data_IF_583898096137
#
_entry.id   IF_583898096137
#
_cell.length_a   1.000
_cell.length_b   1.000
_cell.length_c   1.000
_cell.angle_alpha   90.00
_cell.angle_beta   90.00
_cell.angle_gamma   90.00
#
_symmetry.space_group_name_H-M   'P 1'
#
loop_
_entity.id
_entity.type
_entity.pdbx_description
1 polymer ?
#
# COMPACT_ATOMS: atom_id res chain seq x y z
N UNK A 1 13.31 -15.49 -16.20
CA UNK A 1 13.91 -14.78 -14.81
C UNK A 1 13.53 -15.64 -13.60
N UNK A 2 13.68 -16.14 -12.51
CA UNK A 2 13.21 -16.36 -11.24
C UNK A 2 13.88 -15.34 -10.00
N UNK A 3 13.47 -14.22 -9.84
CA UNK A 3 14.04 -13.70 -8.58
C UNK A 3 13.30 -13.87 -7.31
N UNK A 4 14.28 -14.27 -6.46
CA UNK A 4 13.74 -14.58 -5.17
C UNK A 4 14.44 -13.26 -4.01
N UNK A 5 14.02 -12.82 -3.54
CA UNK A 5 14.45 -11.86 -2.72
C UNK A 5 14.76 -12.01 -1.36
N UNK A 6 15.63 -11.50 -0.87
CA UNK A 6 16.49 -12.16 0.25
C UNK A 6 16.94 -10.53 1.06
N UNK A 7 16.41 -10.01 2.09
CA UNK A 7 16.93 -8.67 2.87
C UNK A 7 17.02 -7.71 2.34
N UNK A 8 16.66 -6.37 2.24
CA UNK A 8 17.48 -5.42 2.71
C UNK A 8 18.01 -4.28 4.07
N UNK A 9 19.22 -4.64 3.85
CA UNK A 9 19.93 -3.77 5.22
C UNK A 9 19.97 -2.08 5.16
N UNK A 10 19.20 -1.90 6.06
CA UNK A 10 19.88 -0.28 6.43
C UNK A 10 20.51 -0.30 7.71
N UNK A 11 21.73 0.30 6.96
CA UNK A 11 22.76 0.62 8.07
C UNK A 11 22.36 1.77 8.34
N UNK A 12 21.93 2.12 9.97
CA UNK A 12 21.43 3.43 10.73
C UNK A 12 23.21 3.58 11.00
N UNK A 13 23.44 5.15 10.39
CA UNK A 13 24.24 5.95 11.42
C UNK A 13 23.78 6.09 12.90
N UNK A 14 24.65 5.94 13.66
CA UNK A 14 24.05 5.83 15.26
C UNK A 14 24.75 7.84 15.13
N UNK A 15 23.84 8.56 16.31
CA UNK A 15 24.15 9.87 16.15
C UNK A 15 25.70 10.26 17.03
N UNK A 16 26.58 10.47 16.09
CA UNK A 16 27.66 11.01 16.59
C UNK A 16 27.52 12.06 17.57
N UNK A 17 27.93 11.75 18.88
CA UNK A 17 27.54 12.31 20.16
C UNK A 17 29.15 13.59 19.80
N UNK A 18 28.48 15.06 20.03
CA UNK A 18 30.08 15.73 20.40
C UNK A 18 30.60 15.51 21.54
N UNK A 19 31.09 14.76 21.90
CA UNK A 19 32.16 14.88 23.10
C UNK A 19 33.29 15.81 22.74
N UNK A 20 33.14 17.27 23.56
CA UNK A 20 34.26 17.96 23.19
C UNK A 20 35.22 17.45 23.77
N UNK A 21 35.81 17.51 22.37
CA UNK A 21 37.60 16.56 22.90
C UNK A 21 38.72 17.76 24.15
N UNK A 22 39.03 17.60 25.07
CA UNK A 22 40.31 18.70 25.59
C UNK A 22 41.17 17.71 24.54
N UNK A 23 41.78 19.13 24.57
CA UNK A 23 43.56 18.92 23.42
C UNK A 23 44.42 17.97 24.79
N UNK A 24 44.99 16.60 23.85
CA UNK A 24 46.46 16.33 24.64
C UNK A 24 46.77 16.20 23.09
N UNK A 25 48.26 16.85 23.40
CA UNK A 25 49.17 16.77 22.51
C UNK A 25 50.05 15.18 22.81
N UNK A 26 50.43 14.66 21.95
CA UNK A 26 51.16 13.41 21.91
C UNK A 26 51.24 12.57 20.27
N UNK A 27 52.35 13.18 19.35
CA UNK A 27 53.16 12.13 18.83
C UNK A 27 52.81 11.02 18.14
N UNK A 28 52.87 11.25 17.03
CA UNK A 28 53.75 10.59 15.69
C UNK A 28 53.19 8.96 15.20
N UNK A 29 52.51 8.96 14.21
CA UNK A 29 52.16 7.91 13.90
C UNK A 29 51.57 7.82 12.17
N UNK A 30 51.78 7.61 11.67
CA UNK A 30 51.26 8.28 9.95
C UNK A 30 50.93 6.78 9.65
N UNK A 31 49.77 6.41 10.28
CA UNK A 31 48.62 4.94 9.90
C UNK A 31 48.46 5.59 8.06
N UNK A 32 48.72 5.05 7.46
CA UNK A 32 48.32 4.75 6.09
C UNK A 32 46.75 4.75 5.82
N UNK A 33 46.03 5.60 5.59
CA UNK A 33 44.60 5.82 5.42
C UNK A 33 44.56 5.34 4.03
N UNK A 34 45.17 4.93 3.16
CA UNK A 34 45.68 4.40 1.92
C UNK A 34 44.34 3.22 2.28
N UNK A 35 44.70 2.56 2.79
CA UNK A 35 44.33 0.35 2.99
C UNK A 35 42.67 0.60 3.40
N UNK A 36 41.57 1.65 3.27
CA UNK A 36 40.70 1.81 3.82
C UNK A 36 39.93 2.16 2.45
N UNK A 37 40.52 3.12 1.57
CA UNK A 37 39.98 3.27 0.25
C UNK A 37 40.40 2.79 -1.22
N UNK A 38 40.91 1.50 -0.82
CA UNK A 38 41.04 0.61 -1.58
C UNK A 38 39.54 -0.12 -2.18
N UNK A 39 39.17 0.29 -3.77
CA UNK A 39 38.30 0.12 -4.39
C UNK A 39 38.37 -1.49 -4.24
N UNK A 40 37.98 -2.65 -3.72
CA UNK A 40 37.98 -4.35 -3.75
C UNK A 40 37.83 -4.48 -4.78
N UNK A 41 38.55 -4.59 -5.83
CA UNK A 41 38.48 -4.80 -7.58
C UNK A 41 37.34 -6.22 -7.08
N UNK A 42 36.07 -5.78 -8.23
CA UNK A 42 34.80 -6.76 -8.15
C UNK A 42 35.80 -8.21 -8.78
N UNK A 43 35.87 -9.07 -8.31
CA UNK A 43 36.13 -10.30 -9.09
C UNK A 43 35.65 -10.30 -9.85
N UNK A 44 36.17 -10.15 -11.36
CA UNK A 44 35.53 -10.82 -12.54
C UNK A 44 35.74 -12.13 -12.91
N UNK A 45 35.93 -12.98 -12.06
CA UNK A 45 35.94 -14.45 -11.53
C UNK A 45 34.97 -14.82 -10.94
N UNK A 46 34.05 -14.40 -10.84
CA UNK A 46 32.62 -15.07 -10.30
C UNK A 46 32.41 -16.29 -11.44
N UNK A 47 33.19 -17.98 -10.97
CA UNK A 47 32.66 -18.68 -11.57
C UNK A 47 31.51 -19.30 -11.88
N UNK A 48 30.55 -19.24 -12.66
CA UNK A 48 29.29 -19.40 -12.32
C UNK A 48 29.50 -20.81 -13.18
N UNK A 49 29.34 -21.74 -12.21
CA UNK A 49 29.30 -23.26 -13.03
C UNK A 49 27.74 -23.23 -13.33
N UNK A 50 28.14 -23.79 -14.88
CA UNK A 50 26.24 -24.16 -15.70
C UNK A 50 25.75 -25.33 -14.72
N UNK A 51 24.32 -25.03 -14.00
CA UNK A 51 23.50 -25.87 -13.58
C UNK A 51 22.80 -25.64 -14.66
N UNK A 52 22.55 -27.77 -15.03
CA UNK A 52 21.62 -28.12 -15.89
C UNK A 52 20.36 -28.00 -15.02
N UNK A 53 19.74 -27.19 -15.46
CA UNK A 53 18.36 -26.98 -15.07
C UNK A 53 17.06 -27.94 -16.05
N UNK A 54 17.00 -28.99 -14.82
CA UNK A 54 15.68 -30.08 -15.44
C UNK A 54 14.47 -28.82 -16.01
N UNK A 55 13.97 -29.97 -17.01
CA UNK A 55 12.72 -29.81 -17.76
C UNK A 55 12.10 -28.77 -17.10
N UNK A 56 11.49 -27.43 -17.54
CA UNK A 56 10.31 -26.08 -16.06
C UNK A 56 9.57 -27.16 -15.92
N UNK A 57 8.98 -27.09 -14.52
CA UNK A 57 7.85 -27.74 -14.28
C UNK A 57 6.85 -27.13 -14.90
N UNK A 58 6.20 -28.08 -15.76
CA UNK A 58 5.18 -27.66 -16.13
C UNK A 58 3.92 -26.94 -15.57
N UNK A 59 3.79 -25.39 -16.16
CA UNK A 59 3.39 -24.23 -16.02
C UNK A 59 1.79 -24.57 -14.89
N UNK A 60 1.27 -24.61 -13.76
CA UNK A 60 0.20 -24.48 -13.62
C UNK A 60 -0.99 -24.51 -14.20
N UNK A 61 -1.75 -26.48 -14.21
CA UNK A 61 -2.82 -25.90 -14.77
C UNK A 61 -3.64 -25.08 -14.89
N UNK A 62 -3.87 -23.84 -15.79
CA UNK A 62 -4.89 -22.71 -15.23
C UNK A 62 -6.13 -23.08 -15.64
N UNK A 63 -7.08 -23.25 -14.47
CA UNK A 63 -8.22 -23.79 -14.21
C UNK A 63 -9.22 -22.58 -15.47
N UNK A 64 -9.70 -23.12 -16.14
CA UNK A 64 -10.81 -22.18 -16.96
C UNK A 64 -11.91 -22.08 -16.08
N UNK A 65 -12.25 -21.24 -15.32
CA UNK A 65 -13.06 -20.48 -14.20
C UNK A 65 -14.51 -19.72 -15.27
N UNK A 66 -14.79 -20.41 -15.41
CA UNK A 66 -15.79 -19.72 -16.42
C UNK A 66 -16.76 -19.11 -15.97
N UNK A 67 -16.29 -17.52 -15.98
CA UNK A 67 -16.61 -16.06 -15.14
C UNK A 67 -17.85 -15.84 -15.75
N UNK A 68 -19.29 -15.83 -15.58
CA UNK A 68 -20.82 -15.14 -15.76
C UNK A 68 -20.32 -14.16 -15.00
N UNK A 69 -20.72 -12.95 -16.09
CA UNK A 69 -20.45 -11.86 -15.22
C UNK A 69 -21.61 -11.77 -14.62
N UNK A 70 -21.30 -11.08 -13.05
CA UNK A 70 -22.16 -10.97 -11.77
C UNK A 70 -23.90 -9.79 -12.35
N UNK A 71 -23.99 -8.92 -13.33
CA UNK A 71 -24.94 -8.41 -14.07
C UNK A 71 -26.01 -9.14 -13.49
N UNK A 72 -25.71 -10.65 -13.88
CA UNK A 72 -27.29 -11.59 -13.68
C UNK A 72 -27.43 -11.96 -12.54
N UNK A 73 -26.70 -11.34 -11.33
CA UNK A 73 -27.19 -12.34 -10.43
C UNK A 73 -27.29 -10.79 -9.09
N UNK A 74 -27.09 -9.72 -9.27
CA UNK A 74 -27.20 -9.03 -8.42
C UNK A 74 -29.22 -9.17 -8.00
N UNK A 75 -29.23 -9.16 -6.76
CA UNK A 75 -31.00 -9.24 -6.77
C UNK A 75 -31.33 -7.94 -6.87
N UNK A 76 -32.24 -7.87 -8.17
CA UNK A 76 -32.82 -6.46 -7.90
C UNK A 76 -33.44 -5.06 -6.85
N UNK A 77 -33.51 -6.35 -5.67
CA UNK A 77 -33.96 -5.29 -3.97
C UNK A 77 -33.45 -5.45 -3.23
N UNK A 78 -32.25 -6.05 -3.22
CA UNK A 78 -31.35 -5.38 -2.37
C UNK A 78 -30.90 -4.10 -2.67
N UNK A 79 -30.68 -2.44 -2.24
CA UNK A 79 -30.43 -1.65 -2.11
C UNK A 79 -29.10 -1.03 -2.70
N UNK A 80 -28.90 0.05 -3.38
CA UNK A 80 -27.98 0.28 -4.17
C UNK A 80 -26.14 -0.35 -3.12
N UNK A 81 -25.51 -1.29 -4.07
CA UNK A 81 -24.35 -1.56 -3.47
C UNK A 81 -23.28 0.16 -3.08
N UNK A 82 -23.02 0.63 -2.12
CA UNK A 82 -21.75 1.52 -2.40
C UNK A 82 -20.48 0.97 -2.22
N UNK A 83 -19.74 1.74 -3.17
CA UNK A 83 -18.80 1.47 -3.80
C UNK A 83 -17.73 2.18 -2.88
N UNK A 84 -16.65 1.07 -2.15
CA UNK A 84 -15.79 1.38 -1.02
C UNK A 84 -14.51 1.88 -1.64
N UNK A 85 -14.47 2.89 -2.19
CA UNK A 85 -12.94 3.76 -3.08
C UNK A 85 -11.81 3.11 -2.19
N UNK A 86 -10.73 2.31 -2.89
CA UNK A 86 -9.15 2.34 -2.53
C UNK A 86 -8.75 3.26 -2.29
N UNK A 87 -7.52 2.98 -1.22
CA UNK A 87 -7.06 4.72 -0.94
C UNK A 87 -5.95 5.13 -2.14
N UNK A 88 -6.19 6.19 -2.51
CA UNK A 88 -6.21 6.52 -3.64
C UNK A 88 -4.49 7.74 -3.77
N UNK A 89 -4.16 7.41 -4.58
CA UNK A 89 -3.35 8.75 -5.08
C UNK A 89 -3.96 9.08 -5.92
N UNK A 90 -3.63 10.64 -6.11
CA UNK A 90 -4.39 11.72 -6.99
C UNK A 90 -4.41 11.38 -8.78
N UNK A 91 -2.87 11.40 -8.86
CA UNK A 91 -2.72 10.52 -10.38
C UNK A 91 -2.97 9.04 -10.93
N UNK A 92 -4.04 8.53 -9.98
CA UNK A 92 -4.37 6.98 -10.22
C UNK A 92 -2.98 6.22 -10.29
N UNK A 93 -3.38 5.10 -10.41
CA UNK A 93 -2.04 4.42 -10.78
C UNK A 93 -1.89 3.15 -11.97
N UNK A 94 -0.78 3.44 -12.22
CA UNK A 94 -0.32 3.33 -13.68
C UNK A 94 0.64 2.41 -13.87
N UNK A 95 0.14 1.13 -14.25
CA UNK A 95 0.99 -0.05 -14.61
C UNK A 95 1.59 -0.16 -15.65
N UNK A 96 2.73 -0.14 -16.19
CA UNK A 96 3.45 0.14 -16.98
C UNK A 96 4.39 -1.04 -17.37
N UNK A 97 4.60 -1.06 -19.04
CA UNK A 97 5.27 -2.76 -19.48
C UNK A 97 4.25 -3.70 -19.59
N UNK A 98 5.61 -4.84 -20.02
CA UNK A 98 4.20 -6.06 -20.51
C UNK A 98 3.96 -6.36 -19.36
N UNK A 99 4.61 -6.16 -17.85
CA UNK A 99 3.98 -7.12 -16.63
C UNK A 99 4.21 -6.05 -15.46
N UNK A 100 3.34 -5.50 -14.63
CA UNK A 100 3.05 -4.53 -13.68
C UNK A 100 1.80 -4.63 -12.68
N UNK A 101 1.82 -4.61 -11.55
CA UNK A 101 1.13 -4.72 -10.69
C UNK A 101 1.10 -3.68 -9.49
N UNK A 102 -0.27 -3.84 -9.00
CA UNK A 102 -0.19 -2.88 -7.57
C UNK A 102 -1.31 -3.84 -6.66
N UNK A 103 -1.05 -3.41 -5.26
CA UNK A 103 -1.19 -4.24 -4.21
C UNK A 103 -2.12 -2.88 -3.29
N UNK A 104 -2.93 -3.04 -2.50
CA UNK A 104 -3.65 -2.59 -1.75
C UNK A 104 -4.21 -2.97 -0.56
N UNK A 105 -4.23 -2.86 0.63
CA UNK A 105 -5.04 -3.05 1.97
C UNK A 105 -6.91 -2.55 2.13
N UNK A 106 -7.40 -3.69 1.84
CA UNK A 106 -8.63 -3.63 2.20
C UNK A 106 -9.05 -4.27 4.15
N UNK A 107 -9.36 -2.94 4.19
CA UNK A 107 -10.02 -3.37 5.64
C UNK A 107 -11.31 -4.15 5.58
N UNK A 108 -12.06 -5.25 6.37
CA UNK A 108 -13.32 -5.56 6.05
C UNK A 108 -13.95 -5.51 7.60
N UNK A 109 -14.48 -5.00 8.40
CA UNK A 109 -15.67 -5.44 9.76
C UNK A 109 -15.54 -6.62 9.86
N UNK A 110 -16.48 -7.27 10.73
CA UNK A 110 -17.35 -8.52 10.93
C UNK A 110 -18.00 -9.22 9.77
N UNK A 111 -19.10 -8.09 10.28
CA UNK A 111 -20.30 -7.91 9.33
C UNK A 111 -20.49 -7.69 8.08
N UNK A 112 -19.36 -6.97 7.65
CA UNK A 112 -18.92 -7.27 5.70
C UNK A 112 -18.39 -8.56 5.47
N UNK A 113 -17.02 -8.86 6.04
CA UNK A 113 -16.29 -9.91 5.70
C UNK A 113 -17.61 -11.31 5.62
N UNK A 114 -18.89 -11.42 6.13
CA UNK A 114 -20.01 -12.05 6.33
C UNK A 114 -21.06 -12.07 4.81
N UNK A 115 -20.62 -10.40 3.75
CA UNK A 115 -21.43 -10.33 2.91
C UNK A 115 -20.99 -10.96 1.66
N UNK A 116 -21.96 -10.63 0.65
CA UNK A 116 -21.31 -10.89 -0.80
C UNK A 116 -21.08 -9.94 -1.26
N UNK A 117 -19.80 -9.87 -1.36
CA UNK A 117 -18.89 -9.18 -1.54
C UNK A 117 -18.47 -8.86 -3.47
N UNK A 118 -18.40 -8.36 -4.38
CA UNK A 118 -17.82 -7.78 -5.34
C UNK A 118 -16.75 -6.56 -4.95
N UNK A 119 -15.21 -7.06 -6.17
CA UNK A 119 -14.65 -6.19 -5.94
C UNK A 119 -14.77 -5.61 -7.60
N UNK A 120 -15.16 -4.00 -8.35
CA UNK A 120 -14.90 -3.61 -9.73
C UNK A 120 -13.82 -2.58 -9.32
N UNK A 121 -13.28 -3.03 -10.87
CA UNK A 121 -12.23 -2.17 -11.08
C UNK A 121 -12.32 -1.01 -12.28
N UNK A 122 -12.18 0.07 -12.27
CA UNK A 122 -12.40 1.14 -13.23
C UNK A 122 -10.79 0.73 -13.93
N UNK A 123 -10.43 0.78 -15.28
CA UNK A 123 -9.06 1.00 -15.82
C UNK A 123 -9.66 1.86 -17.16
N UNK A 124 -8.21 2.11 -18.05
CA UNK A 124 -8.11 2.88 -18.85
C UNK A 124 -6.55 2.14 -19.53
N UNK A 125 -6.56 1.90 -20.65
CA UNK A 125 -5.10 1.05 -21.29
C UNK A 125 -5.02 2.00 -22.70
N UNK A 126 -3.40 1.67 -22.67
CA UNK A 126 -2.79 2.73 -23.56
C UNK A 126 -3.56 1.53 -25.13
N UNK A 127 -3.58 2.64 -26.45
CA UNK A 127 -3.76 2.41 -27.46
C UNK A 127 -3.14 0.97 -27.94
N UNK A 128 -1.69 1.31 -27.84
CA UNK A 128 -0.71 0.20 -27.94
C UNK A 128 -0.92 -1.27 -27.77
N UNK A 129 -1.94 -1.18 -26.60
CA UNK A 129 -1.81 -2.56 -26.05
C UNK A 129 -2.73 -3.66 -27.15
N UNK A 130 -2.79 -4.80 -26.84
CA UNK A 130 -3.49 -5.93 -27.99
C UNK A 130 -4.03 -6.55 -27.20
N UNK A 131 -5.47 -6.19 -26.77
CA UNK A 131 -6.43 -7.17 -26.12
C UNK A 131 -6.68 -8.22 -26.30
N UNK A 132 -6.54 -8.99 -27.32
CA UNK A 132 -6.35 -10.90 -27.51
C UNK A 132 -5.24 -11.38 -27.04
N UNK A 133 -4.27 -10.45 -26.50
CA UNK A 133 -2.90 -10.83 -25.60
C UNK A 133 -2.99 -10.18 -24.76
N UNK A 134 -3.43 -9.60 -24.05
CA UNK A 134 -3.35 -8.94 -22.87
C UNK A 134 -4.58 -8.91 -21.99
N UNK A 135 -4.18 -9.27 -20.42
CA UNK A 135 -5.18 -9.63 -19.37
C UNK A 135 -4.45 -8.70 -18.16
N UNK A 136 -5.69 -7.88 -17.66
CA UNK A 136 -5.84 -7.91 -16.51
C UNK A 136 -6.09 -8.83 -15.31
N UNK A 137 -5.85 -9.36 -14.18
CA UNK A 137 -6.32 -10.02 -13.47
C UNK A 137 -6.17 -9.61 -12.28
N UNK A 138 -7.06 -10.25 -11.09
CA UNK A 138 -7.75 -9.36 -9.72
C UNK A 138 -7.41 -10.95 -8.68
N UNK A 139 -6.48 -10.95 -7.68
CA UNK A 139 -6.78 -11.36 -6.78
C UNK A 139 -6.95 -10.81 -5.54
N UNK A 140 -7.04 -11.62 -4.58
CA UNK A 140 -7.33 -11.21 -2.91
C UNK A 140 -6.99 -12.24 -2.15
N UNK A 141 -5.68 -11.47 -1.34
CA UNK A 141 -4.98 -12.75 -0.14
C UNK A 141 -3.92 -13.82 -0.88
N UNK A 142 -3.72 -13.17 -2.40
CA UNK A 142 -2.95 -13.76 -3.40
C UNK A 142 -3.85 -15.23 -4.10
N UNK A 143 -5.44 -15.19 -4.14
CA UNK A 143 -5.80 -16.08 -4.54
C UNK A 143 -6.44 -15.24 -5.92
N UNK A 144 -6.48 -15.72 -7.05
CA UNK A 144 -7.02 -15.01 -8.42
C UNK A 144 -8.54 -15.08 -7.97
N UNK A 145 -9.61 -14.09 -7.94
CA UNK A 145 -10.71 -14.14 -8.27
C UNK A 145 -11.14 -13.95 -9.76
N UNK A 146 -10.76 -13.41 -10.68
CA UNK A 146 -11.07 -13.11 -11.73
C UNK A 146 -10.02 -12.46 -12.89
N UNK A 147 -9.92 -12.49 -13.92
CA UNK A 147 -9.27 -12.14 -15.44
C UNK A 147 -10.41 -11.10 -16.27
N UNK A 148 -9.67 -10.67 -16.77
CA UNK A 148 -10.74 -9.83 -17.92
C UNK A 148 -9.11 -9.07 -18.89
N UNK A 149 -9.78 -9.23 -20.43
CA UNK A 149 -8.78 -8.66 -21.49
C UNK A 149 -9.00 -7.25 -21.21
N UNK A 150 -7.24 -6.77 -21.68
CA UNK A 150 -6.91 -5.10 -21.75
C UNK A 150 -7.81 -5.01 -23.21
N UNK A 151 -8.87 -3.69 -22.82
CA UNK A 151 -9.43 -3.31 -24.02
C UNK A 151 -9.87 -1.99 -23.46
N UNK A 152 -9.38 -0.44 -22.90
CA UNK A 152 -9.85 0.09 -22.47
C UNK A 152 -9.45 1.75 -23.10
N UNK A 153 -8.95 1.55 -24.63
CA UNK A 153 -8.40 3.00 -24.86
C UNK A 153 -9.12 4.20 -24.76
N UNK A 154 -9.90 4.32 -25.01
CA UNK A 154 -10.76 5.55 -25.92
C UNK A 154 -11.31 6.08 -24.25
N UNK A 155 -12.08 5.43 -23.33
CA UNK A 155 -12.91 5.93 -21.88
C UNK A 155 -12.29 5.00 -21.03
N UNK A 156 -12.62 5.18 -19.65
CA UNK A 156 -12.23 3.87 -18.21
C UNK A 156 -13.24 3.01 -18.37
N UNK A 157 -13.10 1.44 -18.61
CA UNK A 157 -13.98 0.55 -18.53
C UNK A 157 -14.36 0.00 -17.27
N UNK A 158 -15.03 -0.52 -17.01
CA UNK A 158 -15.39 -1.38 -15.28
C UNK A 158 -15.87 -2.60 -15.51
N UNK A 159 -15.26 -3.38 -14.88
CA UNK A 159 -15.24 -5.22 -14.33
C UNK A 159 -15.69 -5.12 -12.88
N UNK A 160 -16.52 -5.98 -12.77
CA UNK A 160 -16.60 -6.35 -11.58
C UNK A 160 -16.48 -8.53 -10.95
N UNK A 161 -15.89 -8.56 -10.37
CA UNK A 161 -15.44 -9.90 -9.74
C UNK A 161 -15.88 -9.98 -8.59
N UNK A 162 -16.42 -11.36 -8.50
CA UNK A 162 -17.07 -11.57 -7.48
C UNK A 162 -15.96 -12.11 -6.09
N UNK A 163 -16.45 -11.64 -5.12
CA UNK A 163 -15.42 -12.46 -4.09
C UNK A 163 -16.06 -13.11 -2.86
N UNK A 164 -15.03 -14.54 -3.48
CA UNK A 164 -15.57 -15.75 -2.89
C UNK A 164 -15.50 -15.25 -1.41
N UNK A 165 -16.26 -15.90 -0.39
CA UNK A 165 -16.01 -15.53 1.06
C UNK A 165 -15.18 -16.00 2.27
N UNK A 166 -14.82 -17.15 1.69
CA UNK A 166 -13.73 -18.13 2.04
C UNK A 166 -12.44 -17.27 1.65
N UNK A 167 -12.29 -16.42 1.26
CA UNK A 167 -10.80 -15.77 0.84
C UNK A 167 -10.91 -14.81 1.41
N UNK A 168 -12.12 -13.46 1.94
CA UNK A 168 -12.02 -12.75 2.81
C UNK A 168 -12.54 -13.12 4.66
N UNK A 169 -11.25 -12.34 5.32
CA UNK A 169 -11.41 -12.19 7.17
C UNK A 169 -11.84 -10.92 7.37
N UNK A 170 -12.27 -10.63 8.54
CA UNK A 170 -12.49 -9.57 9.51
C UNK A 170 -10.93 -9.21 9.59
N UNK A 171 -11.05 -7.46 9.28
CA UNK A 171 -9.39 -7.18 9.50
C UNK A 171 -8.76 -7.08 8.28
N UNK A 172 -7.76 -6.47 7.87
CA UNK A 172 -7.23 -6.12 6.94
C UNK A 172 -6.49 -7.54 6.32
N UNK A 173 -7.38 -7.35 4.57
CA UNK A 173 -7.11 -8.08 3.54
C UNK A 173 -6.51 -7.25 2.32
N UNK A 174 -5.28 -8.39 1.47
CA UNK A 174 -5.00 -7.47 0.41
C UNK A 174 -5.44 -7.85 -1.13
N UNK A 175 -5.56 -6.60 -1.78
CA UNK A 175 -6.26 -6.69 -3.07
C UNK A 175 -5.54 -6.62 -3.89
N UNK A 176 -5.01 -7.07 -4.95
CA UNK A 176 -3.97 -7.26 -5.72
C UNK A 176 -4.31 -6.89 -7.46
N UNK A 177 -4.02 -5.73 -8.37
CA UNK A 177 -4.60 -5.97 -9.89
C UNK A 177 -2.99 -5.87 -10.30
N UNK A 178 -3.17 -6.70 -11.09
CA UNK A 178 -1.55 -7.14 -11.66
C UNK A 178 -1.97 -7.30 -13.84
N UNK A 179 -1.43 -6.94 -14.66
CA UNK A 179 -1.61 -6.30 -15.80
C UNK A 179 -0.25 -7.55 -16.70
N UNK A 180 -0.43 -8.42 -17.73
CA UNK A 180 0.10 -8.56 -18.47
C UNK A 180 -0.51 -8.47 -19.91
N UNK A 181 0.84 -7.39 -20.48
CA UNK A 181 0.19 -6.63 -21.36
C UNK A 181 1.19 -6.91 -23.01
N UNK A 182 0.53 -7.12 -24.02
CA UNK A 182 1.98 -7.20 -25.46
C UNK A 182 1.08 -6.11 -26.27
N UNK A 183 2.50 -5.65 -27.36
CA UNK A 183 2.32 -4.44 -28.11
C UNK A 183 1.24 -5.05 -29.61
N UNK A 184 0.77 -4.51 -29.85
CA UNK A 184 -0.40 -4.87 -31.20
C UNK A 184 0.64 -4.69 -32.03
N UNK A 185 2.08 -4.26 -32.71
CA UNK A 185 2.87 -4.01 -34.14
C UNK A 185 3.89 -4.66 -33.22
N UNK A 186 4.62 -3.89 -32.69
CA UNK A 186 5.85 -3.73 -32.27
C UNK A 186 6.35 -4.87 -30.92
N UNK A 187 7.72 -5.00 -31.69
CA UNK A 187 8.45 -6.16 -30.22
C UNK A 187 9.69 -5.39 -29.59
N UNK A 188 9.95 -4.24 -30.16
CA UNK A 188 11.04 -3.72 -29.89
C UNK A 188 11.12 -3.25 -28.22
N UNK A 189 12.55 -2.84 -27.28
CA UNK A 189 12.29 -2.47 -26.03
C UNK A 189 11.41 -1.34 -26.06
N UNK A 190 11.41 -0.75 -27.16
CA UNK A 190 10.90 1.08 -26.89
C UNK A 190 9.27 0.69 -27.15
N UNK A 191 8.96 0.05 -27.57
CA UNK A 191 7.37 -0.21 -27.59
C UNK A 191 6.85 -1.11 -26.09
N UNK A 192 7.79 -1.45 -25.10
CA UNK A 192 7.43 -1.80 -23.91
C UNK A 192 6.98 -0.14 -23.31
N UNK A 193 7.36 0.83 -23.35
CA UNK A 193 7.83 1.90 -22.61
C UNK A 193 5.85 2.91 -23.44
N UNK A 194 5.18 1.95 -24.33
CA UNK A 194 4.08 2.24 -24.95
C UNK A 194 3.12 1.91 -24.06
N UNK A 195 3.10 0.82 -23.50
CA UNK A 195 2.64 -0.03 -22.87
C UNK A 195 2.05 0.54 -21.48
N UNK A 196 0.88 0.55 -20.89
CA UNK A 196 0.04 1.39 -19.75
C UNK A 196 -1.10 0.61 -19.81
N UNK A 197 -1.77 0.34 -18.44
CA UNK A 197 -2.98 0.04 -17.65
C UNK A 197 -2.86 1.21 -16.61
N UNK A 198 -4.04 1.98 -16.64
CA UNK A 198 -4.45 3.05 -15.52
C UNK A 198 -5.66 2.56 -14.64
N UNK A 199 -5.24 2.48 -13.43
CA UNK A 199 -6.16 1.71 -12.58
C UNK A 199 -7.02 3.51 -12.43
N UNK A 200 -8.35 3.62 -12.48
CA UNK A 200 -9.27 4.59 -12.23
C UNK A 200 -9.83 4.51 -10.87
N UNK A 201 -8.56 5.27 -9.71
CA UNK A 201 -9.68 5.06 -8.45
C UNK A 201 -11.16 5.52 -8.13
N UNK A 202 -11.69 6.22 -8.85
CA UNK A 202 -12.77 6.96 -9.03
C UNK A 202 -13.89 5.83 -8.97
N UNK A 203 -13.58 5.00 -9.87
CA UNK A 203 -14.50 3.25 -10.69
C UNK A 203 -13.63 2.17 -9.86
N UNK A 204 -13.07 2.31 -8.90
CA UNK A 204 -12.26 0.98 -8.45
C UNK A 204 -12.88 0.91 -6.59
N UNK A 205 -12.81 -0.35 -6.17
CA UNK A 205 -13.06 -0.22 -4.54
C UNK A 205 -14.11 -1.51 -4.78
N UNK A 206 -14.01 -2.17 -3.28
CA UNK A 206 -14.89 -2.77 -2.77
C UNK A 206 -16.91 -2.31 -2.71
N UNK A 207 -17.61 -3.26 -3.68
CA UNK A 207 -19.14 -3.17 -3.56
C UNK A 207 -19.39 -3.83 -2.55
N UNK A 208 -20.11 -3.05 -1.56
CA UNK A 208 -20.65 -3.93 -0.46
C UNK A 208 -22.22 -3.54 -0.60
N UNK A 209 -22.71 -4.47 -0.43
CA UNK A 209 -24.17 -4.32 -0.65
C UNK A 209 -25.11 -3.96 0.78
N UNK A 210 -26.10 -2.63 0.36
CA UNK A 210 -26.50 -1.93 1.63
C UNK A 210 -26.19 -0.94 2.06
N UNK A 211 -26.88 -0.21 2.91
CA UNK A 211 -26.67 0.99 3.37
C UNK A 211 -25.66 0.68 4.89
N UNK A 212 -25.77 -0.58 5.72
CA UNK A 212 -25.22 -0.37 6.81
C UNK A 212 -23.38 -0.83 6.56
N UNK A 213 -23.12 0.36 7.19
CA UNK A 213 -21.30 0.71 6.43
C UNK A 213 -20.34 -0.28 7.43
N UNK A 214 -21.17 -1.47 7.94
CA UNK A 214 -20.63 -2.66 8.84
C UNK A 214 -19.68 -1.93 9.92
N UNK A 215 -19.39 -0.30 10.29
CA UNK A 215 -18.63 0.27 10.94
C UNK A 215 -19.08 0.34 12.61
N UNK A 216 -18.61 -0.07 13.70
CA UNK A 216 -19.47 -0.43 14.67
C UNK A 216 -18.29 -0.41 16.08
N UNK A 217 -16.93 -0.31 15.86
CA UNK A 217 -16.26 -0.07 17.22
C UNK A 217 -14.81 0.97 15.88
N UNK A 218 -14.52 1.28 17.41
CA UNK A 218 -13.21 2.36 16.99
C UNK A 218 -12.07 1.38 16.06
N UNK A 219 -11.92 0.34 16.51
CA UNK A 219 -11.44 -0.62 15.46
C UNK A 219 -11.61 -0.64 13.88
N UNK A 220 -13.06 -0.27 13.63
CA UNK A 220 -13.60 -0.68 12.38
C UNK A 220 -13.05 0.70 11.65
N UNK A 221 -12.60 1.69 12.44
CA UNK A 221 -12.24 2.93 11.48
C UNK A 221 -11.74 2.71 10.29
N UNK A 222 -10.37 1.80 9.62
CA UNK A 222 -10.23 1.70 8.62
C UNK A 222 -10.77 1.22 7.58
N UNK A 223 -12.16 0.44 7.99
CA UNK A 223 -13.64 0.63 7.41
C UNK A 223 -14.38 2.23 6.60
N UNK A 224 -13.75 2.72 7.40
CA UNK A 224 -14.40 4.50 6.95
C UNK A 224 -14.37 4.40 5.53
N UNK A 225 -15.47 4.57 4.64
CA UNK A 225 -15.46 4.72 3.54
C UNK A 225 -14.96 6.10 2.88
N UNK A 226 -14.21 6.17 1.92
CA UNK A 226 -13.54 7.37 1.43
C UNK A 226 -14.67 7.94 0.24
N UNK A 227 -14.36 8.93 -0.38
CA UNK A 227 -14.91 9.58 -1.33
C UNK A 227 -13.98 9.34 -2.36
N UNK A 228 -15.03 9.62 -3.81
CA UNK A 228 -14.58 9.11 -4.94
C UNK A 228 -12.93 9.59 -5.29
N UNK A 229 -12.84 10.80 -4.30
CA UNK A 229 -11.47 11.20 -4.58
C UNK A 229 -10.28 10.74 -4.27
N UNK A 230 -10.71 9.49 -3.30
CA UNK A 230 -9.74 8.78 -2.20
C UNK A 230 -9.51 9.61 -0.95
N UNK A 231 -10.20 11.20 -0.58
CA UNK A 231 -9.70 11.69 0.84
C UNK A 231 -10.88 10.70 1.64
N UNK A 232 -11.22 11.18 2.94
CA UNK A 232 -11.84 10.69 3.89
C UNK A 232 -12.30 12.23 4.39
N UNK A 233 -13.87 12.50 4.33
CA UNK A 233 -14.16 13.73 4.29
C UNK A 233 -14.63 13.75 6.04
N UNK A 234 -13.82 14.30 7.23
CA UNK A 234 -14.50 14.42 8.80
C UNK A 234 -14.92 15.88 8.89
N UNK A 235 -16.10 15.80 8.96
CA UNK A 235 -16.91 16.83 9.73
C UNK A 235 -16.64 16.84 10.86
N UNK A 236 -16.25 18.39 11.76
CA UNK A 236 -15.41 18.24 13.19
C UNK A 236 -16.62 18.92 13.26
N UNK A 237 -17.49 18.48 14.27
CA UNK A 237 -18.68 19.07 15.11
C UNK A 237 -17.77 19.48 16.63
N UNK A 238 -18.01 20.81 16.64
CA UNK A 238 -17.94 21.45 17.70
C UNK A 238 -18.62 22.04 19.02
N UNK A 239 -19.00 20.89 19.50
CA UNK A 239 -20.37 21.14 20.85
C UNK A 239 -20.32 22.52 21.40
N UNK A 240 -20.85 23.25 21.71
CA UNK A 240 -20.79 24.65 23.02
C UNK A 240 -20.26 25.60 22.58
N UNK A 241 -19.27 26.53 23.64
CA UNK A 241 -18.44 27.41 23.14
C UNK A 241 -17.01 26.79 22.73
N UNK A 242 -16.44 27.06 21.60
CA UNK A 242 -15.33 27.10 21.03
C UNK A 242 -14.01 27.42 22.01
N UNK A 243 -13.33 26.28 22.24
CA UNK A 243 -12.10 26.74 23.11
C UNK A 243 -10.52 26.34 22.84
N UNK A 244 -9.53 26.81 22.59
CA UNK A 244 -8.61 26.61 22.33
C UNK A 244 -8.48 25.26 22.71
N UNK A 245 -8.56 24.77 23.86
CA UNK A 245 -8.66 22.83 23.95
C UNK A 245 -9.29 22.12 23.64
N UNK A 246 -10.50 22.67 23.23
CA UNK A 246 -11.34 22.16 22.36
C UNK A 246 -10.83 21.56 21.28
N UNK A 247 -10.65 22.40 20.75
CA UNK A 247 -9.51 22.93 19.33
C UNK A 247 -8.48 21.88 18.85
N UNK A 248 -8.00 21.82 20.30
CA UNK A 248 -6.38 21.14 20.35
C UNK A 248 -7.05 19.65 19.98
N UNK A 249 -7.88 19.09 20.98
CA UNK A 249 -8.33 18.12 21.25
C UNK A 249 -9.03 17.23 19.54
N UNK A 250 -9.72 18.23 18.90
CA UNK A 250 -10.06 17.81 17.51
C UNK A 250 -8.99 18.33 16.78
N UNK A 251 -8.03 18.48 16.93
CA UNK A 251 -6.84 18.72 16.28
C UNK A 251 -6.32 16.64 15.84
N UNK A 252 -5.82 16.58 17.90
CA UNK A 252 -5.73 15.44 17.98
C UNK A 252 -6.57 14.27 17.85
N UNK A 253 -7.85 13.98 17.66
CA UNK A 253 -8.91 13.13 17.49
C UNK A 253 -8.69 13.17 15.68
N UNK A 254 -8.21 13.81 14.82
CA UNK A 254 -8.30 13.82 13.25
C UNK A 254 -7.10 13.23 13.44
N UNK A 255 -5.92 13.49 14.16
CA UNK A 255 -4.54 12.17 13.96
C UNK A 255 -4.59 11.03 14.04
N UNK A 256 -5.43 10.92 15.16
CA UNK A 256 -5.58 9.36 15.33
C UNK A 256 -7.15 8.66 14.62
N UNK A 257 -7.90 9.49 13.50
CA UNK A 257 -8.74 8.85 12.80
C UNK A 257 -7.47 8.44 11.49
N UNK A 258 -6.65 9.61 10.97
CA UNK A 258 -5.68 9.35 10.26
C UNK A 258 -4.75 8.27 10.07
N UNK A 259 -3.87 8.10 11.35
CA UNK A 259 -3.49 6.93 11.83
C UNK A 259 -3.78 5.46 11.77
N UNK A 260 -5.00 5.77 12.66
CA UNK A 260 -5.40 4.33 12.71
C UNK A 260 -6.10 3.98 11.23
N UNK A 261 -7.25 4.42 10.42
CA UNK A 261 -7.69 4.17 9.26
C UNK A 261 -6.41 4.14 8.00
N UNK A 262 -5.24 4.51 8.31
CA UNK A 262 -4.40 4.89 7.08
C UNK A 262 -4.45 5.45 6.56
N UNK A 263 -5.06 6.91 6.70
CA UNK A 263 -5.60 7.64 5.76
C UNK A 263 -4.96 8.74 5.13
N UNK A 264 -4.43 8.72 3.91
CA UNK A 264 -3.32 9.74 3.58
C UNK A 264 -3.79 11.38 3.60
N UNK A 265 -5.03 11.20 2.86
CA UNK A 265 -5.82 12.47 2.50
C UNK A 265 -7.00 12.81 3.47
N UNK A 266 -6.93 12.83 4.82
CA UNK A 266 -8.41 13.35 5.38
C UNK A 266 -8.19 14.99 4.97
N UNK A 267 -9.92 14.88 4.74
CA UNK A 267 -10.07 16.46 4.43
C UNK A 267 -11.08 16.78 5.48
N UNK A 268 -10.98 18.19 6.04
CA UNK A 268 -11.41 18.34 7.41
C UNK A 268 -12.26 19.17 7.38
N UNK A 269 -13.83 19.44 7.57
CA UNK A 269 -14.55 21.04 7.43
C UNK A 269 -14.93 20.88 9.31
N UNK A 270 -15.58 22.14 9.20
CA UNK A 270 -15.93 22.57 10.66
C UNK A 270 -17.61 22.48 10.55
N UNK A 271 -18.38 22.06 11.33
CA UNK A 271 -19.87 22.20 10.93
C UNK A 271 -20.72 21.40 11.92
N UNK A 272 -22.11 21.18 11.41
CA UNK A 272 -23.17 20.78 11.95
C UNK A 272 -22.72 19.22 11.04
N UNK A 273 -23.31 18.04 12.18
CA UNK A 273 -23.52 16.70 11.69
C UNK A 273 -23.77 16.53 10.08
N UNK A 274 -23.11 16.16 9.57
CA UNK A 274 -23.22 15.93 7.60
C UNK A 274 -23.93 14.75 7.83
N UNK A 275 -24.37 14.30 6.53
CA UNK A 275 -25.18 12.86 6.33
C UNK A 275 -24.56 12.45 4.75
N UNK A 276 -24.64 11.31 4.14
CA UNK A 276 -24.14 10.69 3.37
C UNK A 276 -23.44 9.77 3.89
N UNK A 277 -23.00 8.84 2.82
CA UNK A 277 -22.28 7.55 2.42
C UNK A 277 -20.61 7.56 2.68
N UNK A 278 -19.98 8.82 2.69
CA UNK A 278 -18.67 8.81 2.76
C UNK A 278 -18.18 9.69 3.89
N UNK A 279 -16.64 9.49 4.43
CA UNK A 279 -16.31 9.92 5.64
C UNK A 279 -16.94 10.10 6.99
N UNK A 280 -16.42 10.66 7.90
CA UNK A 280 -17.10 10.67 9.42
C UNK A 280 -17.32 11.79 9.66
N UNK A 281 -18.12 12.01 10.94
CA UNK A 281 -18.60 13.03 11.82
C UNK A 281 -17.26 12.98 12.36
N UNK A 282 -16.94 13.81 13.65
CA UNK A 282 -16.00 13.94 14.85
C UNK A 282 -16.80 14.79 15.42
N UNK A 283 -17.03 14.54 16.70
CA UNK A 283 -18.01 15.18 18.11
C UNK A 283 -16.50 14.91 19.38
N UNK A 284 -16.14 15.94 19.63
CA UNK A 284 -15.07 16.26 20.82
C UNK A 284 -15.81 17.27 21.86
N UNK A 285 -16.17 17.16 22.99
CA UNK A 285 -16.29 18.21 23.98
C UNK A 285 -16.92 17.37 24.97
N UNK A 286 -17.41 17.99 26.26
CA UNK A 286 -18.35 17.92 27.35
C UNK A 286 -19.31 17.37 26.91
N UNK A 287 -19.66 16.62 28.21
CA UNK A 287 -21.25 15.34 27.79
C UNK A 287 -22.07 16.59 27.73
N UNK A 288 -22.27 17.85 28.48
CA UNK A 288 -23.77 18.45 28.62
C UNK A 288 -23.95 19.54 27.50
N UNK A 289 -22.84 19.38 26.44
CA UNK A 289 -22.43 20.06 24.86
C UNK A 289 -23.21 19.46 24.38
N UNK A 290 -22.19 17.82 24.31
CA UNK A 290 -22.57 16.87 23.38
C UNK A 290 -24.22 16.52 23.46
N UNK A 291 -24.70 16.34 24.63
CA UNK A 291 -26.00 15.69 24.62
C UNK A 291 -27.05 16.49 23.99
N UNK A 292 -26.82 18.23 23.87
CA UNK A 292 -27.27 18.69 23.12
C UNK A 292 -27.29 18.91 21.12
N UNK A 293 -26.51 17.98 20.83
CA UNK A 293 -26.45 17.40 19.57
C UNK A 293 -27.76 16.87 18.91
N UNK A 294 -28.37 16.97 17.89
CA UNK A 294 -29.71 16.06 17.61
C UNK A 294 -28.78 14.43 16.76
N UNK A 295 -29.65 13.42 17.25
CA UNK A 295 -29.29 11.99 16.37
C UNK A 295 -27.95 11.86 16.93
N UNK A 296 -27.74 11.45 18.30
CA UNK A 296 -26.41 10.46 19.04
C UNK A 296 -27.22 9.57 19.79
N UNK A 297 -28.20 9.24 19.31
CA UNK A 297 -28.86 7.54 19.55
C UNK A 297 -27.90 6.46 19.27
N UNK A 298 -27.76 6.01 20.40
CA UNK A 298 -26.55 4.83 20.53
C UNK A 298 -25.60 5.15 21.32
N UNK A 299 -24.88 6.59 21.86
CA UNK A 299 -24.27 6.49 22.66
C UNK A 299 -24.21 6.33 24.00
N UNK A 300 -25.42 6.08 24.28
CA UNK A 300 -25.89 5.47 25.92
C UNK A 300 -25.55 6.47 26.95
N UNK A 301 -25.43 5.44 28.07
CA UNK A 301 -25.13 6.73 29.49
C UNK A 301 -23.72 6.99 29.01
N UNK A 302 -23.34 8.51 29.79
CA UNK A 302 -22.15 8.93 30.24
C UNK A 302 -22.25 9.19 31.39
N UNK A 303 -20.86 8.74 32.10
CA UNK A 303 -21.14 8.45 33.48
C UNK A 303 -19.45 8.75 33.79
N UNK A 304 -18.57 8.88 32.91
CA UNK A 304 -17.22 9.19 32.95
C UNK A 304 -16.45 9.31 31.56
N UNK A 305 -15.21 9.13 31.58
CA UNK A 305 -14.70 9.14 29.82
C UNK A 305 -15.13 8.21 28.79
N UNK A 306 -15.73 8.94 27.72
CA UNK A 306 -16.28 7.92 26.73
C UNK A 306 -16.11 8.08 25.20
N UNK A 307 -15.32 7.01 24.39
CA UNK A 307 -15.29 7.22 23.27
C UNK A 307 -15.76 5.73 22.41
N UNK A 308 -16.76 6.37 21.42
CA UNK A 308 -17.78 5.49 20.90
C UNK A 308 -17.62 6.31 19.28
N UNK A 309 -17.78 4.89 18.36
CA UNK A 309 -18.09 4.78 16.81
C UNK A 309 -19.66 4.76 16.83
N UNK A 310 -20.52 5.36 16.48
CA UNK A 310 -22.17 5.78 16.32
C UNK A 310 -21.76 4.74 14.72
N UNK A 311 -23.00 3.93 14.48
CA UNK A 311 -23.24 3.48 12.61
C UNK A 311 -23.88 4.68 12.44
N UNK A 312 -23.28 4.87 10.73
CA UNK A 312 -24.29 5.80 10.07
C UNK A 312 -25.78 5.76 9.73
N UNK A 313 -26.60 6.54 9.79
CA UNK A 313 -27.91 6.26 10.17
C UNK A 313 -28.13 7.63 8.78
N UNK A 314 -29.75 7.46 7.91
CA UNK A 314 -29.73 8.38 6.45
C UNK A 314 -29.71 9.21 6.72
N UNK A 315 -29.39 10.10 8.17
CA UNK A 315 -29.49 11.45 8.33
C UNK A 315 -28.13 11.87 9.52
N UNK A 316 -27.38 10.93 9.00
CA UNK A 316 -25.84 11.09 9.99
C UNK A 316 -25.11 9.96 9.57
N UNK A 317 -23.87 10.53 8.87
CA UNK A 317 -22.78 9.38 8.67
C UNK A 317 -22.02 8.63 9.82
N UNK A 318 -21.35 7.46 9.66
CA UNK A 318 -20.44 7.10 11.15
C UNK A 318 -19.95 8.43 11.53
N UNK A 319 -20.37 8.30 13.30
CA UNK A 319 -19.90 9.56 14.15
C UNK A 319 -19.35 9.01 15.34
N UNK A 320 -17.82 9.63 14.91
CA UNK A 320 -16.69 9.20 16.14
C UNK A 320 -17.39 10.09 17.47
N UNK A 321 -17.37 9.65 18.92
CA UNK A 321 -17.94 10.52 19.70
C UNK A 321 -16.58 10.44 20.57
N UNK A 322 -15.77 11.28 21.33
CA UNK A 322 -15.16 11.45 22.10
C UNK A 322 -15.58 12.44 23.14
N UNK A 323 -15.96 12.20 24.30
CA UNK A 323 -16.81 12.87 25.55
C UNK A 323 -16.56 12.52 27.09
N UNK A 324 -16.98 13.61 28.03
CA UNK A 324 -16.74 12.83 29.33
C UNK A 324 -17.48 13.70 29.65
N UNK A 325 -18.02 13.71 31.04
CA UNK A 325 -18.49 15.05 32.46
C UNK A 325 -17.65 15.50 32.78
N UNK A 326 -16.08 15.51 32.71
CA UNK A 326 -15.07 16.82 32.84
C UNK A 326 -14.23 17.03 31.49
N UNK A 327 -13.29 17.60 31.98
CA UNK A 327 -12.67 18.20 30.65
C UNK A 327 -11.34 16.74 30.76
N UNK A 328 -11.06 16.23 32.13
CA UNK A 328 -10.41 15.21 32.42
C UNK A 328 -10.96 13.72 31.28
N UNK A 329 -12.19 13.63 32.18
CA UNK A 329 -12.82 12.52 31.55
C UNK A 329 -12.93 12.90 29.38
N UNK A 330 -12.91 13.99 29.16
CA UNK A 330 -12.55 14.12 27.88
C UNK A 330 -10.99 13.91 27.18
N UNK A 331 -10.21 14.20 28.22
CA UNK A 331 -8.40 13.68 27.82
C UNK A 331 -8.31 12.28 27.83
N UNK A 332 -8.80 11.72 28.86
CA UNK A 332 -9.16 10.31 29.30
C UNK A 332 -9.29 9.60 28.08
N UNK A 333 -10.46 10.14 27.67
CA UNK A 333 -11.06 9.50 26.43
C UNK A 333 -10.42 9.60 25.10
N UNK A 334 -9.61 10.84 24.84
CA UNK A 334 -8.95 10.95 23.57
C UNK A 334 -7.53 10.34 24.13
N UNK A 335 -6.97 9.73 25.42
CA UNK A 335 -5.45 8.88 25.29
C UNK A 335 -5.90 8.02 24.77
N UNK A 336 -6.72 7.28 25.51
CA UNK A 336 -7.46 5.69 25.07
C UNK A 336 -7.70 5.86 23.26
N UNK A 337 -8.28 7.31 22.67
CA UNK A 337 -7.96 7.16 21.18
C UNK A 337 -6.93 7.08 20.60
N UNK A 338 -5.85 7.23 21.17
CA UNK A 338 -4.68 7.61 21.14
C UNK A 338 -4.25 6.28 21.10
N UNK A 339 -4.53 4.95 21.39
CA UNK A 339 -4.36 3.87 21.21
C UNK A 339 -4.10 2.89 20.44
N UNK A 340 -3.68 2.37 19.45
CA UNK A 340 -3.99 2.50 18.39
C UNK A 340 -4.11 0.62 18.17
N UNK A 341 -5.59 -0.17 17.86
CA UNK A 341 -5.62 -1.55 17.96
C UNK A 341 -4.83 -2.19 17.62
N UNK A 342 -4.24 -3.33 17.69
CA UNK A 342 -3.38 -4.34 17.44
C UNK A 342 -4.17 -4.84 16.11
N UNK A 343 -3.01 -4.66 14.87
CA UNK A 343 -3.89 -4.92 13.30
C UNK A 343 -4.48 -6.27 13.40
N UNK A 344 -5.79 -6.84 13.10
CA UNK A 344 -5.65 -8.11 12.67
C UNK A 344 -6.14 -8.27 11.06
N UNK A 345 -6.40 -9.62 10.17
CA UNK A 345 -6.67 -10.24 9.08
C UNK A 345 -5.94 -10.89 8.68
N UNK A 346 -6.10 -11.21 7.55
CA UNK A 346 -5.18 -12.47 6.50
C UNK A 346 -3.27 -11.77 6.69
N UNK A 347 -2.67 -12.50 6.60
CA UNK A 347 -1.42 -12.52 6.74
C UNK A 347 -1.06 -11.31 5.42
N UNK A 348 -1.65 -12.03 4.19
CA UNK A 348 -1.52 -10.68 3.20
C UNK A 348 -2.19 -9.85 3.50
N UNK A 349 -3.08 -9.43 3.93
CA UNK A 349 -3.73 -7.95 4.19
C UNK A 349 -2.84 -7.17 5.26
N UNK A 350 -2.70 -8.03 6.22
CA UNK A 350 -1.57 -7.37 7.14
C UNK A 350 -0.12 -6.81 6.66
N UNK A 351 0.15 -7.77 5.72
CA UNK A 351 1.60 -7.49 4.98
C UNK A 351 1.43 -6.25 3.87
N UNK A 352 0.20 -6.13 3.33
CA UNK A 352 -0.35 -4.58 2.52
C UNK A 352 -0.61 -3.40 3.22
N UNK A 353 -1.06 -3.78 4.30
CA UNK A 353 -1.66 -2.50 5.32
C UNK A 353 -0.35 -2.16 5.87
N UNK A 354 0.76 -2.83 6.20
CA UNK A 354 2.24 -2.22 6.54
C UNK A 354 3.08 -1.53 5.30
N UNK A 355 2.86 -2.90 4.10
CA UNK A 355 3.74 -1.37 3.13
C UNK A 355 3.16 -0.33 2.13
N UNK A 356 1.74 -0.46 2.75
CA UNK A 356 0.76 0.58 2.20
C UNK A 356 0.74 1.94 2.71
N UNK A 357 1.22 3.34 2.55
CA UNK A 357 1.39 4.04 1.32
C UNK A 357 3.53 3.52 0.78
N UNK A 358 3.53 3.52 1.88
CA UNK A 358 5.04 3.08 1.67
C UNK A 358 5.82 2.37 3.20
N UNK A 359 6.30 1.42 3.39
CA UNK A 359 6.60 0.53 4.63
C UNK A 359 7.38 1.71 5.30
N UNK A 360 7.67 2.02 6.63
CA UNK A 360 8.05 3.08 7.55
C UNK A 360 9.19 1.93 7.60
N UNK A 361 10.45 2.56 7.89
CA UNK A 361 11.60 2.22 7.75
C UNK A 361 12.41 2.73 8.81
N UNK A 362 12.97 1.90 10.36
CA UNK A 362 13.55 2.38 11.33
C UNK A 362 14.88 1.66 11.06
N UNK A 363 15.78 2.70 11.63
CA UNK A 363 17.40 2.53 11.81
C UNK A 363 17.71 0.97 12.20
N UNK A 364 18.70 0.81 11.45
CA UNK A 364 19.39 -0.61 11.72
C UNK A 364 18.73 -1.76 11.20
N UNK A 365 17.15 -1.62 10.68
CA UNK A 365 16.47 -2.60 9.91
C UNK A 365 16.48 -3.63 8.78
N UNK A 366 16.41 -4.89 8.76
CA UNK A 366 16.83 -5.70 7.51
C UNK A 366 15.17 -5.61 7.13
N UNK A 367 15.17 -5.00 5.93
CA UNK A 367 13.47 -5.78 5.20
C UNK A 367 13.63 -6.71 4.46
N UNK A 368 12.69 -7.67 4.28
CA UNK A 368 12.42 -8.36 2.87
C UNK A 368 11.99 -7.91 1.99
N UNK A 369 12.06 -7.83 0.77
CA UNK A 369 11.40 -7.33 -0.55
C UNK A 369 10.16 -8.12 -0.33
N UNK A 370 9.33 -8.97 0.16
CA UNK A 370 7.82 -9.71 -0.03
C UNK A 370 7.79 -8.80 1.57
N UNK A 371 8.54 -8.21 2.04
CA UNK A 371 7.59 -7.78 3.38
C UNK A 371 6.94 -6.07 3.00
N UNK A 372 7.89 -6.04 1.57
CA UNK A 372 7.84 -4.44 0.67
C UNK A 372 6.67 -4.67 -0.53
N UNK A 373 6.56 -5.68 -0.59
CA UNK A 373 5.18 -6.02 -1.56
C UNK A 373 5.68 -6.88 -2.79
N UNK A 374 6.57 -6.58 -2.92
CA UNK A 374 7.55 -7.67 -3.92
C UNK A 374 7.65 -9.48 -3.87
N UNK A 375 6.93 -10.22 -4.22
CA UNK A 375 7.53 -11.29 -4.12
C UNK A 375 8.04 -11.51 -5.16
N UNK A 376 8.64 -12.79 -5.24
CA UNK A 376 9.60 -13.69 -6.16
C UNK A 376 8.39 -14.17 -6.95
N UNK A 377 8.87 -13.90 -8.17
CA UNK A 377 7.81 -14.20 -9.19
C UNK A 377 9.20 -14.94 -10.52
N UNK A 378 8.27 -15.41 -11.78
CA UNK A 378 9.17 -15.68 -13.21
C UNK A 378 8.67 -14.97 -13.98
N UNK A 379 9.41 -14.19 -14.54
CA UNK A 379 9.38 -13.45 -16.17
C UNK A 379 9.32 -13.69 -17.25
N UNK A 380 9.10 -13.67 -17.89
CA UNK A 380 8.96 -14.29 -19.63
C UNK A 380 9.03 -12.55 -20.07
N UNK A 381 9.42 -12.23 -21.15
CA UNK A 381 9.59 -10.78 -21.81
C UNK A 381 10.85 -10.28 -21.88
N UNK A 382 10.29 -9.04 -22.43
CA UNK A 382 11.56 -8.19 -22.51
C UNK A 382 12.02 -6.95 -21.46
N UNK A 383 10.99 -6.75 -20.39
CA UNK A 383 11.44 -5.42 -19.29
C UNK A 383 10.23 -6.38 -18.30
N UNK A 384 10.99 -6.29 -16.96
CA UNK A 384 10.26 -6.57 -15.86
C UNK A 384 10.68 -5.44 -14.87
N UNK A 385 9.68 -4.97 -14.31
CA UNK A 385 9.63 -3.73 -13.58
C UNK A 385 8.84 -4.15 -12.16
N UNK A 386 9.30 -3.73 -11.36
CA UNK A 386 9.13 -3.90 -9.74
C UNK A 386 9.62 -2.34 -9.03
N UNK A 387 8.57 -2.81 -8.04
CA UNK A 387 8.59 -0.66 -7.37
C UNK A 387 7.57 -1.07 -5.97
N UNK A 388 8.76 -0.39 -5.39
CA UNK A 388 8.17 -0.27 -3.84
C UNK A 388 8.10 1.10 -3.07
N UNK A 389 7.82 1.35 -2.31
CA UNK A 389 7.39 2.37 -1.49
C UNK A 389 8.13 2.33 0.01
N UNK A 390 9.18 3.42 0.31
CA UNK A 390 9.24 3.47 1.68
C UNK A 390 9.32 4.49 2.62
N UNK A 391 9.21 4.65 3.54
CA UNK A 391 8.53 6.04 4.24
C UNK A 391 10.18 5.85 5.29
N UNK A 392 10.91 7.22 5.05
CA UNK A 392 12.32 6.91 5.76
C UNK A 392 11.74 8.43 7.08
N UNK A 393 12.12 7.73 8.02
CA UNK A 393 12.40 8.51 9.83
C UNK A 393 12.34 10.15 9.42
N UNK A 394 11.66 11.09 10.10
CA UNK A 394 12.26 12.57 10.11
C UNK A 394 13.60 12.93 10.21
N UNK A 395 14.11 12.22 10.56
CA UNK A 395 15.49 12.29 11.35
C UNK A 395 16.61 11.82 10.55
N UNK A 396 16.49 11.35 9.22
CA UNK A 396 17.25 10.58 8.16
C UNK A 396 18.00 11.41 7.74
N UNK A 397 19.04 11.33 7.67
CA UNK A 397 20.14 11.99 6.81
C UNK A 397 20.78 11.85 5.39
N UNK A 398 20.51 11.83 4.46
CA UNK A 398 21.00 11.00 2.81
C UNK A 398 22.47 11.22 2.71
N UNK A 399 23.11 10.71 3.40
CA UNK A 399 24.71 10.94 3.45
C UNK A 399 25.65 10.30 1.82
N UNK A 400 26.09 11.31 1.13
CA UNK A 400 26.56 10.62 0.28
C UNK A 400 27.89 9.96 0.16
N UNK A 401 28.36 9.44 0.89
CA UNK A 401 29.10 8.48 1.11
C UNK A 401 28.78 7.08 1.93
N UNK A 402 27.41 6.88 2.41
CA UNK A 402 26.63 5.46 2.71
C UNK A 402 26.06 5.34 1.44
N UNK A 403 25.95 3.61 2.08
CA UNK A 403 25.16 3.17 1.04
C UNK A 403 23.99 1.74 1.97
N UNK A 404 22.94 1.07 0.90
CA UNK A 404 22.42 0.90 1.70
C UNK A 404 22.27 -0.80 0.93
N UNK A 405 22.78 -1.66 1.33
CA UNK A 405 23.25 -2.89 0.88
C UNK A 405 21.75 -3.68 0.04
N UNK A 406 21.06 -3.87 -1.42
CA UNK A 406 19.93 -4.65 -2.17
C UNK A 406 20.57 -5.91 -1.77
N UNK A 407 20.57 -6.81 -1.70
CA UNK A 407 20.72 -8.12 -1.85
C UNK A 407 19.35 -8.92 -2.92
N UNK A 408 20.00 -9.50 -3.62
CA UNK A 408 18.89 -9.77 -4.99
C UNK A 408 19.62 -11.52 -4.92
N UNK A 409 18.59 -12.34 -4.82
CA UNK A 409 18.67 -14.09 -5.67
C UNK A 409 18.10 -14.00 -6.88
N UNK A 410 18.16 -14.89 -7.49
CA UNK A 410 17.77 -15.37 -8.96
C UNK A 410 18.32 -15.82 -9.94
N UNK A 411 17.55 -16.34 -11.00
CA UNK A 411 18.25 -17.10 -11.98
C UNK A 411 17.77 -16.44 -13.67
N UNK A 412 18.20 -16.36 -14.51
CA UNK A 412 18.37 -16.30 -16.01
C UNK A 412 18.71 -16.89 -16.74
N UNK A 413 17.96 -17.68 -18.01
CA UNK A 413 17.97 -18.42 -19.15
C UNK A 413 19.60 -17.70 -20.35
N UNK A 414 19.57 -18.83 -20.86
CA UNK A 414 20.62 -18.93 -21.91
C UNK A 414 19.80 -17.54 -22.92
N UNK A 415 20.73 -16.73 -23.76
CA UNK A 415 20.27 -15.98 -24.78
C UNK A 415 19.37 -14.56 -24.54
N UNK A 416 19.98 -13.92 -23.55
CA UNK A 416 19.79 -12.80 -23.01
C UNK A 416 20.15 -11.96 -24.11
N UNK A 417 19.30 -10.41 -24.23
CA UNK A 417 19.54 -9.66 -25.63
C UNK A 417 21.07 -9.17 -25.14
N UNK A 418 21.85 -8.52 -25.76
CA UNK A 418 22.81 -7.94 -25.49
C UNK A 418 22.98 -6.88 -24.82
N UNK A 419 22.99 -6.59 -23.70
CA UNK A 419 23.61 -5.30 -22.56
C UNK A 419 22.08 -5.77 -21.68
N UNK A 420 21.36 -6.77 -21.73
CA UNK A 420 20.60 -7.60 -20.37
C UNK A 420 21.47 -7.34 -19.03
N UNK A 421 20.54 -6.32 -18.33
CA UNK A 421 20.78 -5.75 -16.67
C UNK A 421 19.84 -5.82 -15.67
N UNK A 422 20.13 -6.01 -14.85
CA UNK A 422 19.11 -5.29 -13.11
C UNK A 422 19.88 -3.79 -13.40
N UNK A 423 18.65 -3.33 -13.37
CA UNK A 423 19.09 -1.74 -13.22
C UNK A 423 18.10 -1.49 -11.57
N UNK A 424 18.60 -0.14 -10.88
CA UNK A 424 17.66 -0.20 -9.68
C UNK A 424 17.78 1.38 -9.82
N UNK A 425 16.12 2.03 -9.61
CA UNK A 425 16.21 3.18 -10.11
C UNK A 425 16.02 3.51 -8.49
N UNK A 426 16.29 4.97 -7.82
CA UNK A 426 15.33 5.43 -6.81
C UNK A 426 14.91 6.71 -6.87
N UNK A 427 13.80 7.24 -6.89
CA UNK A 427 12.80 8.23 -6.77
C UNK A 427 13.08 8.55 -8.62
N UNK A 428 13.06 7.72 -9.51
CA UNK A 428 13.05 8.03 -10.95
C UNK A 428 14.17 7.83 -11.36
N UNK A 429 15.55 8.07 -10.80
CA UNK A 429 16.93 7.91 -10.90
C UNK A 429 17.73 6.79 -11.05
N UNK A 430 18.30 6.71 -12.10
CA UNK A 430 19.20 5.21 -11.79
C UNK A 430 20.31 5.30 -10.82
N UNK A 431 20.30 4.69 -9.96
CA UNK A 431 21.13 4.73 -8.63
C UNK A 431 22.36 3.23 -9.05
N UNK A 432 21.52 2.27 -9.46
CA UNK A 432 22.68 0.94 -9.73
C UNK A 432 22.58 0.01 -10.65
N UNK A 433 22.98 -0.30 -11.69
CA UNK A 433 23.25 -1.15 -12.90
C UNK A 433 24.18 -2.88 -12.88
N UNK A 434 23.44 -3.51 -12.99
CA UNK A 434 24.44 -4.82 -12.93
C UNK A 434 23.87 -5.34 -14.24
N UNK A 435 25.53 -6.19 -15.08
CA UNK A 435 24.71 -6.74 -16.03
C UNK A 435 24.28 -8.57 -16.20
N UNK A 436 23.66 -8.51 -16.92
CA UNK A 436 23.28 -10.08 -17.28
C UNK A 436 24.22 -11.09 -18.21
N UNK A 437 25.08 -12.01 -18.24
CA UNK A 437 25.62 -12.05 -19.00
C UNK A 437 24.66 -13.05 -20.22
N UNK A 438 24.70 -12.10 -21.58
CA UNK A 438 23.80 -13.44 -22.57
C UNK A 438 24.24 -14.54 -23.36
N UNK A 439 25.51 -15.08 -23.09
CA UNK A 439 25.85 -16.41 -23.36
C UNK A 439 25.47 -17.48 -22.96
N UNK A 440 25.28 -17.26 -21.83
CA UNK A 440 25.18 -18.70 -20.53
C UNK A 440 24.05 -17.86 -19.49
N UNK A 441 23.00 -18.81 -19.21
CA UNK A 441 22.25 -18.84 -18.42
C UNK A 441 23.06 -18.43 -17.14
N UNK A 442 22.15 -18.16 -16.41
CA UNK A 442 22.94 -17.84 -14.24
C UNK A 442 21.95 -18.00 -13.14
N UNK A 443 22.13 -18.40 -12.48
CA UNK A 443 22.21 -18.05 -11.15
C UNK A 443 23.18 -17.63 -10.11
N UNK A 444 22.35 -16.37 -9.34
CA UNK A 444 22.90 -15.48 -8.42
C UNK A 444 22.18 -15.82 -7.30
N UNK A 445 23.19 -15.94 -6.35
CA UNK A 445 22.48 -15.98 -4.71
C UNK A 445 23.20 -14.58 -3.61
N UNK A 446 22.15 -13.75 -3.02
CA UNK A 446 22.50 -13.15 -2.19
C UNK A 446 23.77 -11.62 -3.06
N UNK A 447 23.19 -11.65 -4.19
CA UNK A 447 23.76 -10.67 -4.97
C UNK A 447 23.67 -9.36 -4.52
N UNK A 448 24.67 -8.66 -4.04
CA UNK A 448 24.76 -7.20 -3.14
C UNK A 448 24.69 -5.92 -4.45
N UNK A 449 23.67 -5.23 -4.35
CA UNK A 449 23.76 -4.18 -5.57
C UNK A 449 23.85 -3.06 -4.06
N UNK A 450 24.94 -1.81 -4.11
CA UNK A 450 25.39 -1.33 -3.25
C UNK A 450 24.78 0.20 -3.58
N UNK A 451 23.17 0.43 -3.56
CA UNK A 451 22.51 1.83 -3.40
C UNK A 451 23.56 2.86 -2.66
N UNK A 452 23.63 3.95 -3.21
CA UNK A 452 23.47 5.56 -2.39
C UNK A 452 22.79 5.89 -2.15
N UNK A 453 23.06 5.98 -0.54
CA UNK A 453 22.10 6.72 0.26
C UNK A 453 21.72 8.12 -0.15
N UNK A 454 22.30 8.72 -0.43
CA UNK A 454 22.48 10.37 -1.12
C UNK A 454 20.96 10.11 -2.36
N UNK A 455 20.91 9.04 -2.89
CA UNK A 455 19.27 8.50 -3.79
C UNK A 455 17.95 8.41 -3.13
N UNK A 456 18.10 8.92 -2.16
CA UNK A 456 16.94 8.45 -1.24
C UNK A 456 16.49 10.47 -0.53
N UNK A 457 16.67 10.88 -1.53
CA UNK A 457 16.12 12.24 -1.12
C UNK A 457 14.89 12.91 -1.70
#
# INVERSE_FOLDING_TARGET
MLLSAKGFKLLALAPVLFATAALAQGQGGSGDLSVLLAPHPFSETAVFTPVRIGPPPSPPVRQKIDYTPISAILDPHVGEAVLRHLPNNIQGYRLHGEIGASEWPIYLSETQALRKLSFRVGYLSAVSVMPEASTLTVSINDTIIGETRINAPNKAETVDFAVPPELVRPGFNAVRVSVDQRHRVDCSLRATDELWTQIDPSKTGLLIPGVDAGVRDIADIPALPPDAQGALPIRAVLPGRTSAANVERMIRAVQFISAHGRFEQPSVDVGAMAAGDYGVNLVVGLYDDVAKLADLNGLGRVDGPRLALLPPTPTRRATIVVTGLTEDDVNSALTAFGEEPAPHGSQEGLRAAQSFPGYRVAGGQTLKLRDLGLHSQEFSGRIFRAGFNIVLPADFYPANYAKVPLQLSGGYAAGLAPGARILVSINGRDAVSAPLPANSGGLFKDKTLPLPLGAFR
#
